data_IF_434941010713
#
_entry.id   IF_434941010713
#
_cell.length_a   1.000
_cell.length_b   1.000
_cell.length_c   1.000
_cell.angle_alpha   90.00
_cell.angle_beta   90.00
_cell.angle_gamma   90.00
#
_symmetry.space_group_name_H-M   'P 1'
#
loop_
_entity.id
_entity.type
_entity.pdbx_description
1 polymer ?
#
# COMPACT_ATOMS: atom_id res chain seq x y z
N UNK A 1 9.85 -7.95 31.27
CA UNK A 1 8.83 -8.06 30.32
C UNK A 1 8.40 -7.05 29.59
N UNK A 2 9.13 -7.77 28.48
CA UNK A 2 9.00 -6.86 27.48
C UNK A 2 7.71 -7.10 26.64
N UNK A 3 6.51 -6.13 26.31
CA UNK A 3 5.81 -6.37 25.39
C UNK A 3 5.90 -6.57 24.00
N UNK A 4 5.69 -7.89 23.19
CA UNK A 4 5.94 -8.43 21.89
C UNK A 4 4.43 -7.69 21.24
N UNK A 5 4.84 -6.32 20.86
CA UNK A 5 3.72 -5.47 19.75
C UNK A 5 3.75 -6.14 18.65
N UNK A 6 3.56 -7.51 18.16
CA UNK A 6 3.40 -8.37 16.84
C UNK A 6 2.61 -7.65 16.26
N UNK A 7 3.41 -6.68 15.14
CA UNK A 7 2.91 -6.56 14.10
C UNK A 7 3.09 -7.64 13.02
N UNK A 8 2.48 -7.62 11.87
CA UNK A 8 2.22 -9.00 11.31
C UNK A 8 3.81 -8.39 10.64
N UNK A 9 4.32 -9.30 10.56
CA UNK A 9 5.85 -9.85 9.54
C UNK A 9 5.39 -8.91 8.37
N UNK A 10 5.90 -7.53 8.50
CA UNK A 10 6.14 -6.95 7.04
C UNK A 10 7.46 -7.37 6.33
N UNK A 11 7.52 -7.48 4.96
CA UNK A 11 8.62 -7.81 4.38
C UNK A 11 9.82 -6.87 4.48
N UNK A 12 10.92 -7.46 4.78
CA UNK A 12 11.83 -5.82 5.65
C UNK A 12 11.76 -4.50 4.65
N UNK A 13 12.37 -4.93 3.39
CA UNK A 13 11.96 -3.94 2.66
C UNK A 13 11.11 -2.47 3.28
N UNK A 14 9.86 -3.20 3.70
CA UNK A 14 8.91 -2.62 3.57
C UNK A 14 8.87 -1.74 5.13
N UNK A 15 8.98 -2.76 6.03
CA UNK A 15 9.48 -2.57 7.40
C UNK A 15 10.62 -1.12 7.52
N UNK A 16 12.12 -1.42 7.08
CA UNK A 16 12.81 -0.59 7.16
C UNK A 16 12.57 0.96 6.45
N UNK A 17 11.83 0.88 5.25
CA UNK A 17 11.17 2.15 4.80
C UNK A 17 10.15 2.20 5.28
N UNK A 18 9.06 1.96 6.48
CA UNK A 18 8.53 2.48 7.22
C UNK A 18 9.41 3.30 8.27
N UNK A 19 10.18 2.49 9.20
CA UNK A 19 10.70 2.68 10.43
C UNK A 19 12.04 3.84 10.37
N UNK A 20 12.40 4.12 8.71
CA UNK A 20 12.77 5.05 8.38
C UNK A 20 12.22 6.23 8.36
N UNK A 21 11.06 6.47 7.78
CA UNK A 21 10.32 7.78 7.26
C UNK A 21 9.49 7.99 8.16
N UNK A 22 8.93 7.25 9.99
CA UNK A 22 7.79 7.47 10.93
C UNK A 22 8.73 7.16 12.34
N UNK A 23 8.63 8.15 13.18
CA UNK A 23 9.14 7.31 14.79
C UNK A 23 8.60 6.15 15.13
N UNK A 24 7.72 6.15 14.82
CA UNK A 24 6.62 5.09 15.30
C UNK A 24 5.05 4.66 14.29
N UNK A 25 4.27 3.36 14.25
CA UNK A 25 3.62 3.18 14.32
C UNK A 25 2.38 3.68 15.41
N UNK A 26 0.80 4.39 14.72
CA UNK A 26 0.18 4.75 15.74
C UNK A 26 -0.71 3.97 16.10
N UNK A 27 -1.24 3.81 16.89
CA UNK A 27 -2.37 2.48 17.43
C UNK A 27 -3.46 2.18 16.23
N UNK A 28 -4.07 2.72 15.69
CA UNK A 28 -4.72 2.92 14.73
C UNK A 28 -3.84 2.21 13.13
N UNK A 29 -2.66 2.35 12.86
CA UNK A 29 -2.16 0.77 11.91
C UNK A 29 -1.77 -0.15 12.71
N UNK A 30 -1.35 -0.46 14.13
CA UNK A 30 -0.84 -1.65 14.41
C UNK A 30 -2.15 -2.56 14.31
N UNK A 31 -3.41 -1.98 15.29
CA UNK A 31 -4.92 -2.80 15.01
C UNK A 31 -4.84 -3.24 14.04
N UNK A 32 -5.13 -1.79 12.42
CA UNK A 32 -5.53 -2.29 11.65
C UNK A 32 -4.66 -3.23 10.75
N UNK A 33 -3.42 -3.48 11.08
CA UNK A 33 -2.26 -4.48 10.67
C UNK A 33 -2.71 -5.29 10.61
N UNK A 34 -2.92 -5.68 12.25
CA UNK A 34 -3.27 -7.24 12.60
C UNK A 34 -4.56 -7.32 12.30
N UNK A 35 -5.44 -6.73 12.19
CA UNK A 35 -6.95 -6.97 12.06
C UNK A 35 -6.84 -7.29 10.50
N UNK A 36 -6.34 -6.57 9.49
CA UNK A 36 -6.08 -7.16 7.91
C UNK A 36 -5.31 -7.95 7.21
N UNK A 37 -4.31 -8.48 8.65
CA UNK A 37 -3.46 -9.77 8.13
C UNK A 37 -4.20 -11.27 8.75
N UNK A 38 -5.51 -10.79 9.03
CA UNK A 38 -6.16 -12.52 9.79
C UNK A 38 -6.84 -12.81 7.92
N UNK A 39 -7.21 -11.83 7.53
CA UNK A 39 -7.58 -12.06 5.94
C UNK A 39 -9.31 -11.64 5.84
N UNK A 40 -9.69 -11.29 6.93
CA UNK A 40 -11.08 -10.75 7.55
C UNK A 40 -11.25 -9.17 6.93
N UNK A 41 -12.87 -9.38 6.48
CA UNK A 41 -13.01 -7.96 6.15
C UNK A 41 -12.87 -7.02 7.28
N UNK A 42 -12.11 -5.73 7.40
CA UNK A 42 -11.66 -4.54 8.05
C UNK A 42 -12.52 -3.73 8.09
N UNK A 43 -13.22 -3.12 9.50
CA UNK A 43 -13.42 -2.11 9.60
C UNK A 43 -12.40 -0.88 10.50
N UNK A 44 -12.17 0.21 9.81
CA UNK A 44 -11.32 0.97 10.87
C UNK A 44 -11.80 2.56 10.79
N UNK A 45 -12.63 2.63 12.21
CA UNK A 45 -12.79 3.55 12.75
C UNK A 45 -11.97 4.50 13.45
N UNK A 46 -11.18 5.50 12.77
CA UNK A 46 -10.28 6.52 14.25
C UNK A 46 -10.14 7.93 13.16
N UNK A 47 -10.00 9.00 13.98
CA UNK A 47 -9.97 10.33 13.54
C UNK A 47 -9.05 10.67 12.23
N UNK A 48 -9.41 11.84 11.70
CA UNK A 48 -8.74 11.94 10.21
C UNK A 48 -6.94 12.14 11.05
N UNK A 49 -6.14 12.13 10.02
CA UNK A 49 -5.01 12.61 10.14
C UNK A 49 -4.24 11.01 11.11
N UNK A 50 -5.33 9.88 11.45
CA UNK A 50 -4.61 8.65 12.58
C UNK A 50 -3.39 7.99 11.54
N UNK A 51 -3.22 7.80 10.36
CA UNK A 51 -2.24 7.16 9.75
C UNK A 51 -3.49 6.21 8.91
N UNK A 52 -4.63 5.96 9.03
CA UNK A 52 -5.54 4.55 8.83
C UNK A 52 -5.08 4.28 6.69
N UNK A 53 -5.32 5.33 6.25
CA UNK A 53 -4.92 5.29 5.15
C UNK A 53 -3.64 4.19 4.89
N UNK A 54 -2.31 4.86 5.30
CA UNK A 54 -1.50 4.43 5.22
C UNK A 54 -1.96 3.03 5.80
N UNK A 55 -2.38 2.42 6.82
CA UNK A 55 -2.54 1.40 7.66
C UNK A 55 -2.99 0.23 6.58
N UNK A 56 -4.02 0.76 6.16
CA UNK A 56 -4.52 -0.43 4.56
C UNK A 56 -3.76 -0.33 3.26
N UNK A 57 -2.88 0.55 3.14
CA UNK A 57 -1.94 0.31 2.23
C UNK A 57 -0.76 0.00 2.30
N UNK A 58 -0.10 0.27 3.37
CA UNK A 58 1.20 -0.38 3.87
C UNK A 58 0.93 -1.95 3.73
N UNK A 59 -0.42 -2.24 4.32
CA UNK A 59 -0.19 -4.19 3.96
C UNK A 59 -0.38 -4.81 2.24
N UNK A 60 -1.22 -3.36 1.82
CA UNK A 60 -1.43 -4.03 0.29
C UNK A 60 0.40 -4.32 -0.17
N UNK A 61 0.80 -2.83 0.17
CA UNK A 61 1.77 -2.81 -0.85
C UNK A 61 3.16 -4.07 -0.26
N UNK A 62 3.30 -4.35 1.00
CA UNK A 62 3.72 -5.90 1.34
C UNK A 62 3.51 -6.99 0.62
N UNK A 63 1.85 -7.20 0.71
CA UNK A 63 1.39 -8.29 -0.53
C UNK A 63 2.01 -8.50 -1.95
N UNK A 64 1.61 -7.32 -2.44
CA UNK A 64 2.27 -7.15 -3.70
C UNK A 64 3.96 -7.49 -3.96
N UNK A 65 4.52 -6.68 -2.89
CA UNK A 65 5.99 -7.09 -2.91
C UNK A 65 6.48 -8.12 -2.70
N UNK A 66 5.88 -8.87 -1.64
CA UNK A 66 5.93 -10.45 -1.53
C UNK A 66 5.79 -11.59 -2.72
N UNK A 67 5.08 -10.99 -3.33
CA UNK A 67 4.28 -11.58 -4.27
C UNK A 67 5.09 -11.66 -5.70
N UNK A 68 5.64 -10.16 -5.87
CA UNK A 68 6.53 -10.03 -6.91
C UNK A 68 7.76 -10.64 -7.07
N UNK A 69 8.48 -10.84 -5.61
CA UNK A 69 9.64 -11.64 -5.24
C UNK A 69 9.90 -13.09 -5.58
N UNK A 70 8.59 -13.73 -5.30
CA UNK A 70 8.03 -15.11 -5.35
C UNK A 70 7.97 -15.94 -6.79
N UNK A 71 6.87 -14.86 -7.09
CA UNK A 71 5.83 -15.40 -9.16
C UNK A 71 6.01 -14.32 -9.56
N UNK A 72 6.45 -12.75 -9.53
CA UNK A 72 6.33 -12.02 -10.51
C UNK A 72 4.96 -11.33 -10.22
N UNK A 73 4.76 -10.19 -10.96
CA UNK A 73 3.76 -9.59 -11.27
C UNK A 73 2.65 -9.75 -12.45
N UNK A 74 1.51 -10.17 -12.69
CA UNK A 74 0.52 -9.82 -13.88
C UNK A 74 0.07 -8.60 -14.02
N UNK A 75 -0.18 -8.41 -15.36
CA UNK A 75 -1.21 -7.11 -16.41
C UNK A 75 -2.75 -7.36 -14.94
N UNK A 76 -2.87 -7.51 -13.82
CA UNK A 76 -3.88 -7.24 -13.19
C UNK A 76 -3.96 -6.71 -12.04
N UNK A 77 -5.51 -5.80 -12.37
CA UNK A 77 -5.95 -4.80 -10.71
C UNK A 77 -6.02 -6.28 -9.57
N UNK A 78 -5.12 -5.56 -8.74
CA UNK A 78 -4.72 -6.58 -7.25
C UNK A 78 -5.31 -5.88 -6.03
N UNK A 79 -5.52 -4.36 -5.98
CA UNK A 79 -5.90 -3.66 -5.16
C UNK A 79 -6.41 -2.24 -5.53
N UNK A 80 -8.03 -2.87 -4.90
CA UNK A 80 -8.89 -1.41 -5.55
C UNK A 80 -9.67 -0.74 -4.35
N UNK A 81 -9.27 0.68 -4.39
CA UNK A 81 -9.37 1.82 -3.64
C UNK A 81 -10.79 2.86 -4.32
N UNK A 82 -11.31 3.13 -3.33
CA UNK A 82 -13.14 3.90 -3.98
C UNK A 82 -13.28 4.89 -2.75
N UNK A 83 -13.33 5.93 -3.11
CA UNK A 83 -12.76 7.43 -2.60
C UNK A 83 -14.61 7.86 -3.02
N UNK A 84 -15.59 8.55 -2.18
CA UNK A 84 -16.46 9.48 -2.53
C UNK A 84 -15.83 10.35 -3.36
N UNK A 85 -15.13 11.27 -3.38
CA UNK A 85 -14.64 12.25 -3.91
C UNK A 85 -13.55 12.15 -4.90
N UNK A 86 -13.50 12.62 -5.46
CA UNK A 86 -12.17 12.62 -6.42
C UNK A 86 -11.13 13.43 -5.97
N UNK A 87 -11.29 14.46 -5.79
CA UNK A 87 -10.09 15.08 -4.70
C UNK A 87 -9.18 13.81 -3.89
N UNK A 88 -9.52 13.71 -3.38
CA UNK A 88 -9.28 12.41 -2.62
C UNK A 88 -8.71 11.39 -3.58
N UNK A 89 -9.27 10.52 -4.19
CA UNK A 89 -8.89 9.73 -5.20
C UNK A 89 -7.21 10.03 -5.78
N UNK A 90 -6.95 11.74 -6.55
CA UNK A 90 -6.30 12.46 -6.25
C UNK A 90 -4.66 12.06 -5.55
N UNK A 91 -5.28 12.58 -4.28
CA UNK A 91 -4.40 12.91 -3.11
C UNK A 91 -4.02 11.28 -2.65
N UNK A 92 -4.55 10.46 -2.75
CA UNK A 92 -3.94 8.71 -2.21
C UNK A 92 -2.75 8.58 -3.29
N UNK A 93 -3.35 8.76 -4.38
CA UNK A 93 -2.32 8.71 -5.50
C UNK A 93 -1.24 8.91 -5.51
N UNK A 94 -1.44 10.29 -5.45
CA UNK A 94 0.10 11.05 -5.08
C UNK A 94 1.01 10.69 -4.15
N UNK A 95 -0.16 10.46 -2.96
CA UNK A 95 0.57 10.12 -1.35
C UNK A 95 0.99 8.80 -1.49
N UNK A 96 0.83 7.71 -2.14
CA UNK A 96 1.04 6.13 -2.90
C UNK A 96 2.74 6.39 -3.14
N UNK A 97 2.85 7.43 -3.87
CA UNK A 97 4.26 7.27 -4.68
C UNK A 97 5.33 7.32 -3.41
N UNK A 98 5.18 7.81 -2.37
CA UNK A 98 6.47 8.26 -1.75
C UNK A 98 6.79 6.79 -0.86
N UNK A 99 5.67 5.62 -0.29
CA UNK A 99 6.17 4.43 0.00
C UNK A 99 6.42 3.69 -0.96
N UNK A 100 5.75 3.98 -2.13
CA UNK A 100 6.14 2.63 -3.70
C UNK A 100 7.50 2.67 -3.48
N UNK A 101 8.13 4.28 -4.16
CA UNK A 101 9.36 4.67 -4.03
C UNK A 101 10.33 4.18 -3.45
N UNK A 102 10.35 4.29 -2.03
CA UNK A 102 10.83 4.85 -1.04
C UNK A 102 11.25 2.52 -0.74
N UNK A 103 9.84 1.82 -0.65
CA UNK A 103 10.16 0.40 -0.56
C UNK A 103 11.14 -0.12 -1.82
N UNK A 104 10.90 0.30 -2.91
CA UNK A 104 11.68 -0.13 -4.34
C UNK A 104 13.27 0.46 -3.76
N UNK A 105 13.46 1.61 -3.01
CA UNK A 105 14.75 2.07 -2.73
C UNK A 105 15.55 1.14 -1.76
N UNK A 106 14.87 0.44 -0.98
CA UNK A 106 14.73 -0.73 0.28
C UNK A 106 15.16 -1.93 -0.33
N UNK A 107 14.54 -2.49 -1.55
CA UNK A 107 14.70 -3.19 -2.00
C UNK A 107 16.01 -3.85 -2.84
N UNK A 108 16.53 -2.44 -3.64
CA UNK A 108 17.64 -2.12 -4.50
C UNK A 108 18.93 -2.25 -3.59
N UNK A 109 18.52 -1.80 -2.16
CA UNK A 109 19.77 -1.85 -1.42
C UNK A 109 19.77 -3.34 -1.43
N UNK A 110 19.05 -4.00 -0.53
CA UNK A 110 19.06 -5.33 -0.52
C UNK A 110 19.51 -6.37 -2.12
N UNK A 111 19.65 -5.64 -3.22
CA UNK A 111 20.42 -6.42 -4.48
C UNK A 111 18.74 -7.10 -5.40
N UNK A 112 17.56 -6.42 -4.70
CA UNK A 112 16.26 -7.08 -5.37
C UNK A 112 15.86 -6.45 -6.48
N UNK A 113 15.34 -7.20 -7.26
CA UNK A 113 14.52 -6.61 -7.84
C UNK A 113 13.14 -5.63 -7.58
N UNK A 114 13.19 -4.39 -8.01
CA UNK A 114 12.01 -3.67 -7.48
C UNK A 114 10.91 -3.82 -8.43
N UNK A 115 9.91 -4.22 -7.80
CA UNK A 115 8.03 -4.68 -8.35
C UNK A 115 8.31 -3.18 -8.86
N UNK A 116 7.25 -3.84 -10.49
CA UNK A 116 6.60 -2.88 -11.48
C UNK A 116 5.18 -2.28 -10.86
N UNK A 117 5.21 -2.09 -9.02
CA UNK A 117 3.67 -1.90 -8.51
C UNK A 117 2.98 -0.43 -9.30
N UNK A 118 2.50 -0.90 -10.41
CA UNK A 118 1.65 0.53 -11.68
C UNK A 118 0.02 0.76 -10.38
N UNK A 119 -0.33 2.10 -10.73
CA UNK A 119 -1.54 2.66 -10.11
C UNK A 119 -2.27 3.57 -10.89
N UNK A 120 -2.83 3.59 -10.54
CA UNK A 120 -4.06 4.48 -12.21
C UNK A 120 -5.03 5.19 -11.43
N UNK A 121 -5.69 5.98 -11.72
CA UNK A 121 -6.91 6.88 -10.74
C UNK A 121 -7.98 6.93 -12.05
N UNK A 122 -9.06 6.34 -11.60
CA UNK A 122 -10.62 5.93 -12.83
C UNK A 122 -11.42 6.66 -12.00
N UNK A 123 -12.04 7.77 -13.00
CA UNK A 123 -12.48 8.80 -12.64
C UNK A 123 -13.56 9.43 -13.57
N UNK A 124 -14.57 10.27 -13.20
CA UNK A 124 -15.90 10.47 -13.97
C UNK A 124 -14.79 11.53 -15.50
N UNK A 125 -13.88 11.93 -15.07
CA UNK A 125 -13.62 13.35 -15.85
C UNK A 125 -12.02 12.05 -16.64
N UNK A 126 -12.07 10.78 -16.54
CA UNK A 126 -10.93 10.19 -17.02
C UNK A 126 -10.89 10.03 -18.46
N UNK A 127 -10.53 10.42 -19.69
CA UNK A 127 -10.66 10.19 -21.30
C UNK A 127 -11.16 8.61 -21.73
N UNK A 128 -11.70 8.39 -22.32
CA UNK A 128 -12.18 7.13 -22.46
C UNK A 128 -11.29 6.54 -23.57
N UNK A 129 -10.15 7.44 -23.73
CA UNK A 129 -9.04 6.23 -24.70
C UNK A 129 -8.21 6.11 -23.47
N UNK A 130 -7.81 7.23 -22.34
CA UNK A 130 -7.60 6.51 -21.00
C UNK A 130 -7.92 5.26 -20.53
N UNK A 131 -9.43 5.19 -20.34
CA UNK A 131 -10.16 3.94 -19.85
C UNK A 131 -10.30 2.75 -20.23
N UNK A 132 -9.73 2.88 -21.48
CA UNK A 132 -10.26 1.41 -22.61
C UNK A 132 -8.21 1.06 -22.40
N UNK A 133 -7.37 2.17 -22.29
CA UNK A 133 -5.82 2.38 -21.70
C UNK A 133 -5.90 1.07 -20.44
N UNK A 134 -6.89 1.69 -19.16
CA UNK A 134 -6.59 1.07 -18.30
C UNK A 134 -7.59 -0.59 -18.35
N UNK A 135 -8.12 -0.63 -18.92
CA UNK A 135 -8.75 -1.95 -18.97
C UNK A 135 -7.82 -2.99 -19.40
N UNK A 136 -7.04 -2.26 -20.31
CA UNK A 136 -6.67 -3.29 -21.65
C UNK A 136 -5.17 -4.02 -20.76
N UNK A 137 -4.73 -3.05 -20.31
CA UNK A 137 -3.80 -3.07 -19.29
C UNK A 137 -3.59 -2.35 -17.97
N UNK A 138 -3.86 -3.05 -16.65
CA UNK A 138 -4.28 -3.03 -15.97
C UNK A 138 -3.24 -2.74 -15.00
#
# INVERSE_FOLDING_TARGET
MRSTDRHPSFHPAVARWFDSTFVTATEVQRRGWAAIAEGGDTLIAAPTGSGNTLAAFLLAIDRLVRRALAEGLDATTRVLYVSPLKALSNDVHRNLQLPLEGVAGELGRDGLPAPEIRTMVRTGDTPAGERSRMTRTP
#
